data_IF_657537103263
#
_entry.id   IF_657537103263
#
_cell.length_a   1.000
_cell.length_b   1.000
_cell.length_c   1.000
_cell.angle_alpha   90.00
_cell.angle_beta   90.00
_cell.angle_gamma   90.00
#
_symmetry.space_group_name_H-M   'P 1'
#
loop_
_entity.id
_entity.type
_entity.pdbx_description
1 polymer ?
#
# COMPACT_ATOMS: atom_id res chain seq x y z
N UNK A 1 4.49 -4.43 2.07
CA UNK A 1 4.40 -5.69 0.55
C UNK A 1 3.10 -4.69 -0.07
N UNK A 2 3.14 -3.97 -1.29
CA UNK A 2 2.44 -3.53 -1.92
C UNK A 2 2.07 -4.45 -3.10
N UNK A 3 0.58 -5.12 -3.05
CA UNK A 3 0.36 -6.13 -4.53
C UNK A 3 0.28 -4.95 -5.33
N UNK A 4 1.07 -5.23 -6.63
CA UNK A 4 0.82 -5.19 -8.08
C UNK A 4 -0.48 -6.19 -8.19
N UNK A 5 -1.91 -5.63 -8.45
CA UNK A 5 -2.72 -6.78 -9.32
C UNK A 5 -2.96 -5.98 -10.63
N UNK A 6 -1.64 -6.64 -11.41
CA UNK A 6 -2.27 -6.62 -12.90
C UNK A 6 -3.77 -7.45 -13.21
N UNK A 7 -4.27 -6.38 -13.99
CA UNK A 7 -5.77 -6.68 -13.85
C UNK A 7 -5.11 -6.96 -15.92
N UNK A 8 -5.50 -8.77 -16.27
CA UNK A 8 -5.22 -8.93 -16.96
C UNK A 8 -5.65 -8.23 -18.29
N UNK A 9 -7.12 -6.87 -18.70
CA UNK A 9 -7.37 -6.77 -19.98
C UNK A 9 -7.59 -5.32 -19.85
N UNK A 10 -7.03 -4.44 -19.00
CA UNK A 10 -7.83 -3.07 -19.72
C UNK A 10 -6.14 -2.14 -18.97
N UNK A 11 -5.32 -1.63 -19.61
CA UNK A 11 -4.04 -0.65 -20.01
C UNK A 11 -3.72 0.05 -18.90
N UNK A 12 -4.47 0.03 -17.55
CA UNK A 12 -4.23 1.07 -16.18
C UNK A 12 -3.58 -0.38 -15.07
N UNK A 13 -2.34 -0.11 -14.21
CA UNK A 13 -1.92 -0.58 -13.42
C UNK A 13 -2.71 -0.05 -12.47
N UNK A 14 -3.83 -0.91 -11.14
CA UNK A 14 -4.75 -0.37 -10.51
C UNK A 14 -3.72 -1.06 -9.12
N UNK A 15 -3.27 0.25 -8.18
CA UNK A 15 -2.59 -0.02 -7.08
C UNK A 15 -4.19 -0.83 -5.80
N UNK A 16 -3.60 -1.98 -5.25
CA UNK A 16 -4.57 -2.44 -4.38
C UNK A 16 -3.67 -2.57 -3.23
N UNK A 17 -3.69 -2.32 -2.18
CA UNK A 17 -2.86 -2.63 -0.93
C UNK A 17 -3.95 -3.22 -0.19
N UNK A 18 -3.66 -4.70 0.37
CA UNK A 18 -4.16 -5.07 0.85
C UNK A 18 -4.08 -5.14 2.64
N UNK A 19 -5.00 -4.60 3.09
CA UNK A 19 -4.95 -4.01 4.74
C UNK A 19 -4.63 -4.48 5.42
N UNK A 20 -5.60 -6.02 5.24
CA UNK A 20 -5.15 -7.07 6.38
C UNK A 20 -4.15 -7.39 6.67
N UNK A 21 -3.58 -7.72 5.73
CA UNK A 21 -1.76 -8.48 6.12
C UNK A 21 -1.25 -7.37 6.46
N UNK A 22 -1.39 -6.03 5.43
CA UNK A 22 -0.81 -4.68 6.15
C UNK A 22 -0.61 -4.33 6.93
N UNK A 23 -1.79 -4.50 8.08
CA UNK A 23 -2.00 -3.88 9.60
C UNK A 23 -1.00 -5.30 10.42
N UNK A 24 -1.46 -6.69 10.16
CA UNK A 24 -0.14 -7.64 11.08
C UNK A 24 0.84 -7.52 10.49
N UNK A 25 1.81 -6.88 9.66
CA UNK A 25 3.14 -6.50 9.48
C UNK A 25 3.56 -5.48 10.28
N UNK A 26 2.86 -4.16 10.35
CA UNK A 26 2.49 -2.85 10.98
C UNK A 26 2.76 -3.27 12.51
N UNK A 27 1.73 -4.03 12.84
CA UNK A 27 1.26 -4.11 14.77
C UNK A 27 3.05 -5.11 15.08
N UNK A 28 3.29 -5.49 14.18
CA UNK A 28 4.62 -6.37 14.15
C UNK A 28 6.09 -5.60 14.39
N UNK A 29 5.89 -4.50 13.74
CA UNK A 29 7.14 -3.50 13.45
C UNK A 29 6.55 -1.99 13.28
N UNK A 30 5.97 -2.05 14.13
CA UNK A 30 6.15 -0.16 14.79
C UNK A 30 6.19 0.39 13.86
N UNK A 31 7.86 0.83 13.77
CA UNK A 31 8.45 1.69 13.24
C UNK A 31 8.19 1.89 11.87
N UNK A 32 7.49 1.40 11.15
CA UNK A 32 6.98 1.30 10.19
C UNK A 32 5.90 1.84 9.64
N UNK A 33 5.24 2.64 10.93
CA UNK A 33 4.16 3.43 10.94
C UNK A 33 4.49 4.48 10.23
N UNK A 34 5.63 5.21 10.23
CA UNK A 34 5.83 7.15 9.76
C UNK A 34 6.12 6.93 8.63
N UNK A 35 6.77 5.96 7.73
CA UNK A 35 6.76 5.60 6.33
C UNK A 35 5.36 5.49 5.79
N UNK A 36 4.42 5.06 5.88
CA UNK A 36 3.18 4.32 5.78
C UNK A 36 2.53 5.69 5.64
N UNK A 37 2.43 6.99 6.91
CA UNK A 37 2.02 8.04 6.93
C UNK A 37 2.39 8.72 5.52
N UNK A 38 3.70 8.98 5.40
CA UNK A 38 4.62 9.38 4.35
C UNK A 38 4.06 8.99 2.87
N UNK A 39 4.31 7.60 2.57
CA UNK A 39 3.46 7.31 1.30
C UNK A 39 2.09 7.61 1.45
N UNK A 40 1.29 7.76 2.38
CA UNK A 40 -0.31 8.29 1.87
C UNK A 40 -0.52 9.30 1.54
N UNK A 41 0.67 10.50 2.53
CA UNK A 41 0.55 12.27 1.97
C UNK A 41 0.97 12.08 0.52
N UNK A 42 1.92 11.45 0.35
CA UNK A 42 2.36 11.62 -1.35
C UNK A 42 1.57 11.01 -2.24
N UNK A 43 0.53 10.12 -1.78
CA UNK A 43 -0.62 9.17 -3.03
C UNK A 43 -1.46 10.01 -3.17
N UNK A 44 -1.80 10.84 -2.18
CA UNK A 44 -3.02 11.85 -1.96
C UNK A 44 -3.26 13.16 -1.99
N UNK A 45 -1.77 13.61 -2.36
CA UNK A 45 -1.12 15.37 -2.87
C UNK A 45 -1.28 15.16 -4.39
N UNK A 46 -1.11 14.24 -4.85
CA UNK A 46 -1.40 14.03 -6.60
C UNK A 46 -2.65 13.81 -6.93
#
# INVERSE_FOLDING_TARGET
LIFFIFKKNKKKLRFIINYKRFNKIIKKNYYLLPFIVKLKEILYKA
#
